data_IF_209585634212
#
_entry.id   IF_209585634212
#
_cell.length_a   1.000
_cell.length_b   1.000
_cell.length_c   1.000
_cell.angle_alpha   90.00
_cell.angle_beta   90.00
_cell.angle_gamma   90.00
#
_symmetry.space_group_name_H-M   'P 1'
#
loop_
_entity.id
_entity.type
_entity.pdbx_description
1 polymer ?
#
# COMPACT_ATOMS: atom_id res chain seq x y z
N UNK A 1 24.77 -20.59 12.44
CA UNK A 1 24.82 -20.88 11.22
C UNK A 1 25.69 -19.68 10.06
N UNK A 2 25.07 -18.04 10.83
CA UNK A 2 25.59 -17.23 9.63
C UNK A 2 26.75 -16.42 10.63
N UNK A 3 27.31 -16.53 11.83
CA UNK A 3 28.33 -16.07 12.23
C UNK A 3 28.13 -14.83 12.85
N UNK A 4 26.61 -14.66 13.01
CA UNK A 4 26.18 -13.11 13.40
C UNK A 4 25.66 -13.12 15.07
N UNK A 5 25.03 -11.97 15.84
CA UNK A 5 24.72 -12.26 17.05
C UNK A 5 23.14 -12.32 16.44
N UNK A 6 22.47 -12.85 18.05
CA UNK A 6 20.80 -12.96 17.65
C UNK A 6 20.16 -12.05 18.03
N UNK A 7 20.73 -11.01 18.03
CA UNK A 7 20.31 -9.29 18.30
C UNK A 7 20.42 -8.44 16.98
N UNK A 8 21.28 -9.03 15.67
CA UNK A 8 21.77 -8.89 14.75
C UNK A 8 20.52 -9.20 13.18
N UNK A 9 19.80 -9.81 13.89
CA UNK A 9 18.15 -10.87 13.20
C UNK A 9 17.18 -10.24 13.50
N UNK A 10 16.64 -9.66 12.47
CA UNK A 10 15.23 -9.29 12.52
C UNK A 10 14.31 -10.41 11.96
N UNK A 11 13.13 -10.48 12.81
CA UNK A 11 12.49 -11.62 12.73
C UNK A 11 10.89 -10.92 12.25
N UNK A 12 10.35 -11.17 11.31
CA UNK A 12 9.05 -11.33 10.91
C UNK A 12 8.14 -12.66 10.94
N UNK A 13 6.82 -12.86 11.58
CA UNK A 13 6.12 -13.57 11.26
C UNK A 13 4.71 -13.59 11.00
N UNK A 14 3.61 -14.24 10.56
CA UNK A 14 2.18 -14.32 10.58
C UNK A 14 1.86 -15.60 11.20
N UNK A 15 0.36 -15.54 11.96
CA UNK A 15 0.01 -17.29 11.97
C UNK A 15 -1.05 -16.59 12.17
N UNK A 16 -1.71 -17.94 13.08
CA UNK A 16 -2.69 -17.44 13.69
C UNK A 16 -3.25 -17.05 14.77
N UNK A 17 -3.95 -15.66 15.29
CA UNK A 17 -4.21 -15.08 16.24
C UNK A 17 -4.37 -15.95 17.90
N UNK A 18 -3.76 -15.83 18.77
CA UNK A 18 -3.86 -16.48 19.38
C UNK A 18 -3.01 -17.53 19.90
N UNK A 19 -2.80 -18.59 18.89
CA UNK A 19 -1.69 -19.81 18.69
C UNK A 19 -0.64 -19.49 18.37
N UNK A 20 0.22 -20.32 19.28
CA UNK A 20 1.91 -20.23 19.02
C UNK A 20 2.07 -20.85 17.80
N UNK A 21 3.17 -20.00 17.48
CA UNK A 21 3.63 -20.34 16.14
C UNK A 21 4.83 -21.25 16.31
N UNK A 22 4.39 -22.94 15.31
CA UNK A 22 5.19 -24.16 15.19
C UNK A 22 6.93 -23.35 14.98
N UNK A 23 7.93 -23.58 15.75
CA UNK A 23 9.21 -23.27 15.43
C UNK A 23 10.04 -24.03 15.04
N UNK A 24 9.84 -25.51 15.16
CA UNK A 24 10.37 -26.66 14.95
C UNK A 24 10.72 -26.78 12.70
N UNK A 25 9.80 -26.56 12.64
CA UNK A 25 9.65 -26.41 10.90
C UNK A 25 10.90 -25.46 10.57
N UNK A 26 11.25 -23.91 11.27
CA UNK A 26 12.06 -23.25 11.31
C UNK A 26 13.45 -23.53 11.65
N UNK A 27 13.64 -24.21 12.72
CA UNK A 27 14.85 -24.77 13.70
C UNK A 27 15.26 -25.76 13.18
N UNK A 28 14.70 -26.71 12.57
CA UNK A 28 15.13 -27.72 12.17
C UNK A 28 15.82 -28.01 10.37
N UNK A 29 15.77 -26.59 10.04
CA UNK A 29 15.88 -26.21 8.20
C UNK A 29 16.30 -25.25 8.62
N UNK A 30 17.06 -24.45 9.33
CA UNK A 30 17.95 -23.24 9.61
C UNK A 30 19.43 -23.58 8.49
N UNK A 31 19.61 -24.72 8.64
CA UNK A 31 20.73 -25.08 7.70
C UNK A 31 20.96 -24.98 6.51
N UNK A 32 19.81 -25.62 6.08
CA UNK A 32 19.45 -25.59 4.42
C UNK A 32 19.14 -24.21 4.36
N UNK A 33 18.93 -23.37 5.16
CA UNK A 33 18.22 -21.68 4.64
C UNK A 33 19.20 -20.96 4.59
N UNK A 34 20.25 -21.06 5.93
CA UNK A 34 21.63 -21.06 5.59
C UNK A 34 22.32 -20.71 4.19
N UNK A 35 22.77 -22.60 3.82
CA UNK A 35 23.01 -22.71 2.15
C UNK A 35 22.64 -22.33 1.43
N UNK A 36 21.29 -21.96 1.18
CA UNK A 36 20.43 -21.46 0.13
C UNK A 36 20.61 -19.90 0.35
N UNK A 37 21.13 -19.47 0.56
CA UNK A 37 21.07 -18.02 0.53
C UNK A 37 21.86 -17.22 -0.56
N UNK A 38 21.28 -16.67 -2.11
CA UNK A 38 21.60 -16.80 -3.00
C UNK A 38 20.65 -14.93 -3.55
N UNK A 39 21.14 -14.36 -3.92
CA UNK A 39 20.62 -13.20 -4.97
C UNK A 39 19.61 -13.83 -5.99
N UNK A 40 20.17 -15.42 -6.72
CA UNK A 40 19.14 -15.74 -7.27
C UNK A 40 17.73 -16.36 -6.55
N UNK A 41 17.80 -16.38 -5.44
CA UNK A 41 16.50 -17.01 -4.45
C UNK A 41 15.62 -16.02 -4.53
N UNK A 42 15.71 -14.54 -4.80
CA UNK A 42 14.47 -13.74 -4.28
C UNK A 42 13.11 -13.78 -4.55
N UNK A 43 12.89 -14.31 -5.69
CA UNK A 43 11.61 -14.90 -6.18
C UNK A 43 11.06 -16.06 -5.16
N UNK A 44 11.97 -17.19 -4.68
CA UNK A 44 11.86 -18.25 -3.72
C UNK A 44 11.30 -17.99 -2.48
N UNK A 45 11.80 -16.47 -2.29
CA UNK A 45 11.62 -15.63 -0.85
C UNK A 45 10.39 -15.30 -0.74
N UNK A 46 9.99 -14.15 -1.75
CA UNK A 46 8.63 -13.92 -2.27
C UNK A 46 7.66 -14.76 -2.31
N UNK A 47 7.98 -15.71 -2.69
CA UNK A 47 6.49 -16.83 -2.85
C UNK A 47 6.28 -17.83 -1.49
N UNK A 48 7.23 -17.52 -0.33
CA UNK A 48 7.28 -18.59 0.73
C UNK A 48 6.56 -17.60 1.26
N UNK A 49 6.65 -16.32 1.46
CA UNK A 49 5.99 -15.83 2.23
C UNK A 49 4.55 -15.01 1.83
N UNK A 50 3.75 -15.63 0.46
CA UNK A 50 2.76 -15.40 0.46
C UNK A 50 1.73 -16.65 1.19
N UNK A 51 0.50 -16.04 1.76
CA UNK A 51 -0.68 -16.89 2.43
C UNK A 51 -1.80 -17.18 1.32
N UNK A 52 -2.86 -16.14 1.44
CA UNK A 52 -3.74 -15.98 0.05
C UNK A 52 -3.88 -15.15 -0.79
N UNK A 53 -2.58 -14.36 -0.90
CA UNK A 53 -2.01 -13.63 -2.10
C UNK A 53 -1.94 -14.74 -2.90
N UNK A 54 -2.36 -13.97 -4.55
CA UNK A 54 -2.66 -14.43 -6.10
C UNK A 54 -1.22 -14.95 -6.76
N UNK A 55 -0.43 -13.92 -6.41
CA UNK A 55 0.78 -13.53 -7.03
C UNK A 55 1.85 -12.71 -6.18
N UNK A 56 3.49 -13.26 -6.50
CA UNK A 56 4.16 -12.59 -5.71
C UNK A 56 4.77 -11.14 -5.84
N UNK A 57 4.88 -10.49 -5.16
CA UNK A 57 4.99 -8.89 -4.83
C UNK A 57 5.90 -8.67 -4.77
N UNK A 58 7.32 -7.91 -6.05
CA UNK A 58 8.35 -7.75 -5.63
C UNK A 58 8.65 -6.61 -7.14
N UNK A 59 9.80 -6.03 -6.46
CA UNK A 59 10.17 -4.59 -7.48
C UNK A 59 11.29 -4.07 -6.71
N UNK A 60 12.22 -3.50 -8.13
CA UNK A 60 13.44 -2.72 -7.63
C UNK A 60 13.62 -1.38 -8.33
N UNK A 61 14.31 -0.14 -7.96
CA UNK A 61 14.65 0.64 -8.95
C UNK A 61 15.86 1.10 -8.59
N UNK A 62 16.47 1.27 -9.76
CA UNK A 62 18.29 1.65 -9.97
C UNK A 62 18.03 2.79 -9.93
N UNK A 63 18.97 3.52 -9.41
CA UNK A 63 19.80 5.18 -9.62
C UNK A 63 20.95 5.42 -9.46
N UNK A 64 21.36 7.09 -9.55
CA UNK A 64 22.71 7.09 -9.30
C UNK A 64 22.62 8.42 -7.74
N UNK A 65 23.64 7.66 -7.05
CA UNK A 65 24.59 8.51 -6.25
C UNK A 65 26.05 9.02 -5.95
N UNK A 66 26.60 9.82 -6.06
CA UNK A 66 28.18 10.25 -6.31
C UNK A 66 28.67 9.81 -7.45
N UNK A 67 28.17 9.31 -8.40
CA UNK A 67 28.40 8.62 -9.87
C UNK A 67 28.48 7.12 -9.57
N UNK A 68 28.18 6.73 -8.46
CA UNK A 68 27.74 5.21 -8.30
C UNK A 68 26.22 4.81 -8.41
N UNK A 69 25.62 3.40 -9.38
CA UNK A 69 24.94 2.83 -9.46
C UNK A 69 24.79 2.41 -7.96
N UNK A 70 23.16 2.67 -7.48
CA UNK A 70 22.62 2.37 -6.71
C UNK A 70 21.31 1.48 -6.41
N UNK A 71 21.13 0.49 -5.48
CA UNK A 71 19.48 0.06 -6.27
C UNK A 71 18.87 -0.19 -4.53
N UNK A 72 17.59 -0.11 -4.77
CA UNK A 72 16.81 -0.42 -3.86
C UNK A 72 15.58 -1.34 -4.23
N UNK A 73 15.31 -2.59 -3.69
CA UNK A 73 14.65 -3.59 -3.84
C UNK A 73 13.93 -3.84 -2.77
N UNK A 74 12.67 -4.43 -3.44
CA UNK A 74 11.41 -4.77 -2.00
C UNK A 74 10.34 -6.13 -2.05
N UNK A 75 10.55 -6.66 -1.63
CA UNK A 75 9.33 -7.43 -1.70
C UNK A 75 8.01 -7.50 -0.70
N UNK A 76 6.91 -7.69 -0.98
CA UNK A 76 5.89 -7.50 -0.11
C UNK A 76 4.76 -9.34 -0.07
N UNK A 77 4.12 -9.10 1.06
CA UNK A 77 2.76 -10.13 0.97
C UNK A 77 1.85 -9.38 2.25
N UNK A 78 0.73 -9.64 1.44
CA UNK A 78 -0.50 -9.62 2.05
C UNK A 78 -1.87 -9.16 0.93
N UNK A 79 -2.88 -9.84 1.28
CA UNK A 79 -3.68 -9.91 0.59
C UNK A 79 -5.79 -9.44 1.33
N UNK A 80 -5.65 -9.85 2.45
CA UNK A 80 -6.92 -10.14 3.66
C UNK A 80 -6.02 -9.44 4.82
N UNK A 81 -6.88 -8.85 5.44
CA UNK A 81 -6.24 -8.32 7.04
C UNK A 81 -5.18 -6.82 6.63
N UNK A 82 -5.80 -6.27 6.08
CA UNK A 82 -5.25 -5.10 5.75
C UNK A 82 -5.81 -3.83 5.65
N UNK A 83 -5.55 -3.24 6.83
CA UNK A 83 -5.94 -1.66 7.40
C UNK A 83 -4.26 -1.01 8.17
N UNK A 84 -3.80 -0.41 7.30
CA UNK A 84 -2.54 -0.37 8.59
C UNK A 84 -2.73 0.98 9.16
N UNK A 85 -2.13 1.01 10.64
CA UNK A 85 -1.90 2.08 10.62
C UNK A 85 -0.69 1.83 11.87
N UNK A 86 0.45 2.46 10.81
CA UNK A 86 2.31 1.78 11.16
C UNK A 86 2.57 0.72 10.59
N UNK A 87 1.64 -0.04 9.85
CA UNK A 87 2.40 -1.48 8.77
C UNK A 87 0.96 -2.33 9.44
N UNK A 88 0.94 -2.75 7.68
CA UNK A 88 -0.41 -3.94 7.67
C UNK A 88 0.02 -5.32 6.43
N UNK A 89 1.35 -5.63 6.82
CA UNK A 89 1.78 -6.60 5.74
C UNK A 89 3.26 -6.88 5.83
N UNK A 90 3.68 -8.09 5.51
CA UNK A 90 5.28 -8.10 5.85
C UNK A 90 5.73 -7.55 4.76
N UNK A 91 6.85 -6.79 4.89
CA UNK A 91 7.36 -6.12 3.66
C UNK A 91 9.23 -6.01 4.02
N UNK A 92 9.71 -6.54 2.95
CA UNK A 92 11.23 -6.54 2.98
C UNK A 92 11.81 -5.97 2.09
N UNK A 93 12.58 -4.80 2.72
CA UNK A 93 13.05 -3.70 1.40
C UNK A 93 15.02 -3.92 1.75
N UNK A 94 15.43 -4.31 0.63
CA UNK A 94 17.20 -4.15 0.65
C UNK A 94 17.34 -3.09 -0.42
N UNK A 95 19.16 -2.32 0.27
CA UNK A 95 19.82 -1.53 -0.60
C UNK A 95 21.28 -1.69 -0.38
N UNK A 96 21.42 -1.56 -1.32
CA UNK A 96 23.00 -1.35 -1.52
C UNK A 96 23.93 0.09 -1.06
N UNK A 97 23.19 0.81 -0.70
CA UNK A 97 23.39 2.46 -0.90
C UNK A 97 23.88 2.39 0.51
N UNK A 98 25.33 2.88 0.70
CA UNK A 98 25.97 3.20 2.38
C UNK A 98 25.09 4.71 2.52
N UNK A 99 24.39 4.58 3.50
CA UNK A 99 23.40 5.03 4.48
C UNK A 99 23.20 4.78 5.35
N UNK A 100 23.18 5.87 6.59
CA UNK A 100 22.92 5.40 7.89
C UNK A 100 21.94 5.19 8.81
N UNK A 101 21.24 4.74 9.31
CA UNK A 101 20.05 3.89 10.11
C UNK A 101 19.67 5.30 10.27
N UNK A 102 19.57 6.45 10.78
CA UNK A 102 19.32 7.20 11.49
C UNK A 102 18.20 7.88 10.11
N UNK A 103 18.97 8.09 8.68
CA UNK A 103 18.40 8.58 7.83
C UNK A 103 17.43 7.60 7.08
N UNK A 104 17.80 6.15 7.28
CA UNK A 104 16.89 5.19 6.55
C UNK A 104 15.57 5.29 7.15
N UNK A 105 15.56 5.22 8.81
CA UNK A 105 14.46 5.36 9.59
C UNK A 105 13.66 6.52 9.17
N UNK A 106 14.34 8.01 8.87
CA UNK A 106 13.10 8.76 8.99
C UNK A 106 12.67 8.91 7.15
N UNK A 107 13.35 8.33 6.27
CA UNK A 107 13.05 8.33 5.16
C UNK A 107 11.65 7.26 5.09
N UNK A 108 12.63 5.82 5.79
CA UNK A 108 11.12 4.59 5.59
C UNK A 108 9.76 5.65 6.41
N UNK A 109 9.72 6.17 8.04
CA UNK A 109 8.76 6.69 8.51
C UNK A 109 7.93 8.23 8.10
N UNK A 110 8.40 8.67 6.93
CA UNK A 110 8.06 9.76 6.19
C UNK A 110 7.26 9.42 4.86
N UNK A 111 7.62 8.33 4.65
CA UNK A 111 7.05 7.58 3.42
C UNK A 111 6.00 6.63 3.36
N UNK A 112 6.21 5.84 4.34
CA UNK A 112 5.26 5.10 5.03
C UNK A 112 3.81 5.36 5.18
N UNK A 113 3.88 6.98 5.95
CA UNK A 113 2.63 7.93 5.64
C UNK A 113 1.94 8.20 4.85
N UNK A 114 2.75 8.13 3.56
CA UNK A 114 1.30 8.49 2.51
C UNK A 114 1.92 7.42 1.20
N UNK A 115 2.15 6.12 1.73
CA UNK A 115 1.95 4.92 1.27
C UNK A 115 1.07 3.66 1.52
N UNK A 116 1.75 2.88 2.54
CA UNK A 116 1.34 1.18 3.34
C UNK A 116 0.28 1.97 4.06
N UNK A 117 0.47 3.40 5.09
CA UNK A 117 -0.89 3.73 5.70
C UNK A 117 -1.95 4.29 5.09
N UNK A 118 -2.12 4.62 3.99
CA UNK A 118 -3.12 4.92 2.88
C UNK A 118 -3.48 4.10 2.01
N UNK A 119 -3.40 2.48 2.39
CA UNK A 119 -3.80 1.54 1.87
C UNK A 119 -5.47 0.44 2.71
N UNK A 120 -6.08 0.12 2.37
CA UNK A 120 -6.97 -0.80 2.55
C UNK A 120 -8.14 -1.62 1.95
N UNK A 121 -7.77 -2.99 2.44
CA UNK A 121 -8.39 -4.14 1.57
C UNK A 121 -9.96 -4.29 2.52
N UNK A 122 -9.81 -4.57 4.00
CA UNK A 122 -10.93 -4.78 4.19
C UNK A 122 -11.47 -4.03 5.63
N UNK A 123 -10.62 -3.34 5.99
CA UNK A 123 -10.20 -2.21 7.09
C UNK A 123 -10.12 -3.09 8.58
N UNK A 124 -9.29 -3.86 8.87
CA UNK A 124 -9.14 -4.88 9.38
C UNK A 124 -6.99 -4.52 9.44
N UNK A 125 -7.35 -4.10 11.07
CA UNK A 125 -5.42 -4.14 11.12
C UNK A 125 -4.85 -5.64 11.67
N UNK A 126 -3.73 -5.77 11.06
CA UNK A 126 -3.37 -7.17 11.71
C UNK A 126 -2.47 -7.13 12.70
N UNK A 127 -2.29 -8.04 13.22
CA UNK A 127 -1.08 -8.24 14.35
C UNK A 127 0.06 -7.83 14.37
N UNK A 128 0.85 -8.57 13.21
CA UNK A 128 2.26 -8.90 12.73
C UNK A 128 2.69 -8.13 11.57
N UNK A 129 2.17 -6.79 11.29
CA UNK A 129 2.53 -6.10 10.25
C UNK A 129 4.00 -5.60 10.53
N UNK A 130 4.31 -5.25 9.47
CA UNK A 130 6.68 -5.38 9.53
C UNK A 130 6.67 -4.29 8.17
N UNK A 131 7.07 -3.57 8.27
CA UNK A 131 7.78 -2.58 7.28
C UNK A 131 9.68 -2.71 7.51
N UNK A 132 10.52 -3.75 7.33
CA UNK A 132 11.91 -3.28 7.39
C UNK A 132 12.60 -2.83 6.27
N UNK A 133 14.06 -2.45 6.59
CA UNK A 133 14.88 -2.04 5.66
C UNK A 133 16.40 -2.16 6.14
N UNK A 134 17.10 -3.30 5.14
CA UNK A 134 18.36 -3.56 5.27
C UNK A 134 19.37 -3.09 3.86
N UNK A 135 20.40 -2.09 4.54
CA UNK A 135 21.57 -1.66 3.40
C UNK A 135 22.62 -1.89 4.37
N UNK A 136 23.43 -2.69 2.83
CA UNK A 136 24.27 -3.10 3.37
C UNK A 136 25.92 -2.11 2.29
N UNK A 137 25.51 -0.92 2.19
CA UNK A 137 26.74 0.07 2.03
C UNK A 137 27.75 -0.68 0.37
N UNK A 138 27.62 -1.75 -0.41
CA UNK A 138 28.03 -2.14 -1.36
C UNK A 138 28.11 -1.17 -2.98
N UNK A 139 27.46 -0.24 -2.53
CA UNK A 139 27.62 0.44 -4.12
C UNK A 139 28.53 1.49 -3.85
N UNK A 140 29.21 1.40 -2.63
CA UNK A 140 30.52 1.99 -2.20
C UNK A 140 30.12 3.89 -2.56
N UNK A 141 28.99 4.21 -2.28
CA UNK A 141 28.73 5.82 -2.95
C UNK A 141 29.49 6.52 -1.31
N UNK A 142 29.52 7.53 -1.62
CA UNK A 142 29.62 8.41 -0.39
C UNK A 142 28.61 8.12 0.38
N UNK A 143 28.55 8.11 2.21
CA UNK A 143 27.86 7.60 3.14
C UNK A 143 26.73 8.72 3.14
N UNK A 144 25.68 8.79 2.84
CA UNK A 144 24.47 9.60 3.58
C UNK A 144 24.10 9.17 4.96
N UNK A 145 24.54 10.41 5.57
CA UNK A 145 24.34 10.81 6.78
C UNK A 145 23.98 12.22 7.33
N UNK A 146 22.82 12.58 6.21
CA UNK A 146 22.40 14.14 6.45
C UNK A 146 21.18 14.05 5.43
N UNK A 147 20.44 14.98 5.69
CA UNK A 147 19.72 15.72 4.47
C UNK A 147 20.56 16.14 3.42
N UNK A 148 19.66 16.12 2.26
CA UNK A 148 20.60 17.01 0.84
C UNK A 148 20.12 16.06 0.08
N UNK A 149 20.64 16.42 -1.20
CA UNK A 149 20.55 16.11 -2.45
C UNK A 149 20.14 14.54 -2.72
N UNK A 150 21.38 13.68 -1.97
CA UNK A 150 21.35 12.41 -2.08
C UNK A 150 20.54 11.29 -1.78
N UNK A 151 20.44 12.05 -0.10
CA UNK A 151 19.31 11.64 1.20
C UNK A 151 18.06 11.93 0.00
N UNK A 152 17.72 12.89 -0.65
CA UNK A 152 15.84 12.93 -1.28
C UNK A 152 16.51 11.86 -2.30
N UNK A 153 17.10 12.18 -3.17
CA UNK A 153 17.67 11.08 -4.32
C UNK A 153 17.02 9.38 -3.85
N UNK A 154 17.61 9.06 -2.97
CA UNK A 154 17.42 8.19 -2.26
C UNK A 154 16.01 8.03 -1.84
N UNK A 155 15.38 8.70 -0.86
CA UNK A 155 14.13 9.06 -0.53
C UNK A 155 13.20 8.84 -1.56
N UNK A 156 13.26 9.36 -2.79
CA UNK A 156 12.40 9.10 -4.07
C UNK A 156 12.32 7.57 -4.85
N UNK A 157 13.67 6.98 -4.72
CA UNK A 157 13.72 5.48 -4.87
C UNK A 157 13.18 4.55 -3.92
N UNK A 158 13.19 4.87 -2.82
CA UNK A 158 12.36 4.45 -1.82
C UNK A 158 10.94 4.13 -1.91
N UNK A 159 10.19 5.78 -2.13
CA UNK A 159 9.20 5.89 -2.13
C UNK A 159 8.65 5.32 -3.51
N UNK A 160 9.12 5.21 -4.58
CA UNK A 160 8.72 4.61 -5.70
C UNK A 160 8.74 2.88 -5.47
N UNK A 161 9.80 2.11 -5.17
CA UNK A 161 9.33 0.98 -4.17
C UNK A 161 8.46 0.90 -3.31
N UNK A 162 8.17 1.21 -2.80
CA UNK A 162 7.20 1.57 -1.66
C UNK A 162 5.60 1.56 -2.36
N UNK A 163 5.26 2.35 -3.09
CA UNK A 163 4.26 2.88 -3.49
C UNK A 163 3.99 1.61 -4.42
N UNK A 164 4.73 1.31 -5.68
CA UNK A 164 4.88 0.13 -6.22
C UNK A 164 4.03 -1.57 -5.68
N UNK A 165 4.46 -1.58 -4.61
CA UNK A 165 4.21 -2.76 -3.59
C UNK A 165 3.19 -2.31 -2.81
N UNK A 166 2.66 -1.27 -2.83
CA UNK A 166 1.23 -0.86 -1.97
C UNK A 166 0.23 -0.73 -3.04
N UNK A 167 0.28 -0.48 -4.51
CA UNK A 167 -0.54 -0.26 -5.21
C UNK A 167 -0.72 -2.35 -6.02
N UNK A 168 0.72 -3.00 -5.73
CA UNK A 168 0.28 -4.53 -6.01
C UNK A 168 -0.26 -5.08 -4.65
N UNK A 169 -0.47 -4.85 -3.44
CA UNK A 169 -1.00 -5.51 -2.40
C UNK A 169 -2.52 -4.93 -3.31
N UNK A 170 -2.68 -3.81 -3.08
CA UNK A 170 -4.29 -3.22 -3.18
C UNK A 170 -4.37 -3.99 -4.56
N UNK A 171 -4.13 -4.15 -5.63
CA UNK A 171 -4.73 -4.90 -6.60
C UNK A 171 -4.91 -6.67 -6.43
N UNK A 172 -4.12 -7.08 -5.75
CA UNK A 172 -4.16 -8.37 -5.02
C UNK A 172 -4.65 -8.62 -3.86
N UNK A 173 -5.75 -8.01 -3.58
CA UNK A 173 -6.78 -7.98 -2.33
C UNK A 173 -7.50 -8.91 -2.44
N UNK A 174 -7.74 -9.77 -1.02
CA UNK A 174 -8.83 -11.03 -1.67
C UNK A 174 -9.80 -11.41 -2.05
N UNK A 175 -9.93 -11.73 -3.57
CA UNK A 175 -11.13 -12.10 -4.18
C UNK A 175 -11.84 -10.73 -4.89
N UNK A 176 -10.46 -9.51 -4.84
CA UNK A 176 -10.38 -8.43 -5.45
C UNK A 176 -10.99 -8.74 -6.95
N UNK A 177 -11.49 -7.97 -8.17
CA UNK A 177 -11.65 -7.46 -8.98
C UNK A 177 -11.05 -6.40 -9.63
N UNK A 178 -11.19 -5.03 -9.09
CA UNK A 178 -10.88 -3.97 -9.70
C UNK A 178 -9.59 -3.37 -8.25
N UNK A 179 -8.97 -3.09 -8.74
CA UNK A 179 -7.86 -1.33 -7.86
C UNK A 179 -8.83 -0.22 -7.95
N UNK A 180 -8.79 0.11 -6.40
CA UNK A 180 -9.69 1.28 -6.36
C UNK A 180 -8.47 2.64 -6.13
N UNK A 181 -8.01 3.59 -6.95
CA UNK A 181 -7.07 5.13 -5.92
C UNK A 181 -8.27 6.06 -6.03
N UNK A 182 -8.22 6.19 -4.87
CA UNK A 182 -9.09 7.82 -4.34
C UNK A 182 -7.87 8.64 -3.96
N UNK A 183 -8.05 9.73 -4.91
CA UNK A 183 -7.47 11.00 -4.76
C UNK A 183 -8.44 12.17 -3.67
N UNK A 184 -7.87 12.80 -2.84
CA UNK A 184 -8.49 14.00 -2.20
C UNK A 184 -7.71 14.91 -2.45
N UNK A 185 -7.93 16.02 -2.95
CA UNK A 185 -7.55 16.89 -2.74
C UNK A 185 -8.18 18.55 -2.52
N UNK A 186 -7.78 19.59 -2.87
CA UNK A 186 -8.12 21.31 -2.08
C UNK A 186 -8.77 20.40 -0.71
N UNK A 187 -7.70 19.99 -0.17
CA UNK A 187 -7.85 20.37 1.72
C UNK A 187 -7.11 21.09 1.99
N UNK A 188 -7.73 21.57 3.76
CA UNK A 188 -6.91 22.27 4.69
C UNK A 188 -5.31 22.18 4.74
N UNK A 189 -5.29 20.68 5.00
CA UNK A 189 -4.08 20.08 5.20
C UNK A 189 -3.87 18.83 4.76
N UNK A 190 -2.55 17.68 5.14
CA UNK A 190 -2.56 16.59 4.34
C UNK A 190 -3.29 15.42 4.92
N UNK A 191 -3.37 15.43 6.58
CA UNK A 191 -3.97 14.41 7.55
C UNK A 191 -5.33 14.53 7.33
N UNK A 192 -6.15 15.93 6.90
CA UNK A 192 -7.59 15.53 6.05
C UNK A 192 -7.75 15.23 4.96
N UNK A 193 -7.13 15.19 4.00
CA UNK A 193 -6.79 14.67 2.85
C UNK A 193 -6.81 13.02 3.04
N UNK A 194 -5.90 12.64 3.45
CA UNK A 194 -5.41 11.15 4.22
C UNK A 194 -7.11 10.69 4.41
N UNK A 195 -7.45 11.24 5.95
CA UNK A 195 -8.59 10.86 6.30
C UNK A 195 -9.62 10.59 5.49
N UNK A 196 -10.17 11.84 4.78
CA UNK A 196 -11.14 11.60 4.08
C UNK A 196 -10.70 10.31 2.68
N UNK A 197 -9.61 10.29 1.90
CA UNK A 197 -9.75 9.49 0.75
C UNK A 197 -9.30 8.00 1.68
N UNK A 198 -9.17 7.59 2.51
CA UNK A 198 -9.36 6.27 3.37
C UNK A 198 -10.71 6.12 3.55
N UNK A 199 -11.23 6.97 4.35
CA UNK A 199 -12.62 6.70 4.45
C UNK A 199 -13.73 6.40 3.46
N UNK A 200 -13.40 6.83 2.49
CA UNK A 200 -14.05 6.36 0.95
C UNK A 200 -13.98 4.66 0.49
N UNK A 201 -11.93 4.83 0.06
CA UNK A 201 -11.63 3.49 0.07
C UNK A 201 -11.83 2.30 0.57
N UNK A 202 -11.84 2.15 2.46
CA UNK A 202 -12.64 1.49 3.42
C UNK A 202 -13.67 1.35 3.38
N UNK A 203 -14.86 1.96 3.23
CA UNK A 203 -16.21 2.16 2.78
C UNK A 203 -17.00 0.74 2.31
N UNK A 204 -17.42 -0.60 3.06
CA UNK A 204 -18.08 -1.15 2.27
C UNK A 204 -19.35 -0.90 1.29
N UNK A 205 -19.86 -0.05 1.31
CA UNK A 205 -20.94 0.08 0.40
C UNK A 205 -19.91 0.88 -0.64
N UNK A 206 -19.22 1.55 -0.81
CA UNK A 206 -18.80 2.00 -1.67
C UNK A 206 -17.98 0.89 -3.00
N UNK A 207 -17.64 0.14 -1.54
CA UNK A 207 -16.39 -0.52 -2.59
C UNK A 207 -17.36 -1.94 -3.59
N UNK A 208 -18.80 -2.39 -2.69
CA UNK A 208 -19.45 -2.74 -3.29
C UNK A 208 -20.66 -2.47 -4.73
N UNK A 209 -19.95 -0.97 -4.77
CA UNK A 209 -20.50 -0.25 -5.65
C UNK A 209 -19.84 -0.55 -6.32
N UNK A 210 -18.83 -0.14 -6.86
CA UNK A 210 -17.47 -0.06 -7.69
C UNK A 210 -17.35 -1.74 -8.32
N UNK A 211 -17.60 -3.32 -7.27
CA UNK A 211 -17.70 -4.40 -7.76
C UNK A 211 -19.02 -4.22 -8.54
N UNK A 212 -19.95 -3.37 -8.00
CA UNK A 212 -21.50 -3.67 -9.29
C UNK A 212 -21.26 -2.45 -10.12
N UNK A 213 -20.22 -2.27 -10.51
CA UNK A 213 -20.45 -0.65 -11.68
C UNK A 213 -21.40 -0.01 -11.55
N UNK A 214 -21.47 0.21 -10.02
CA UNK A 214 -22.61 1.56 -10.00
C UNK A 214 -21.86 2.87 -9.71
N UNK A 215 -22.07 3.85 -10.30
CA UNK A 215 -21.66 5.19 -10.44
C UNK A 215 -21.83 6.16 -8.78
N UNK A 216 -22.18 5.20 -7.84
CA UNK A 216 -22.75 5.74 -6.95
C UNK A 216 -22.17 6.89 -5.88
N UNK A 217 -22.24 7.87 -6.36
CA UNK A 217 -21.93 9.07 -5.90
C UNK A 217 -22.21 9.21 -4.30
N UNK A 218 -23.59 8.77 -4.17
CA UNK A 218 -23.97 8.72 -2.97
C UNK A 218 -23.49 8.10 -1.66
N UNK A 219 -23.03 6.82 -2.23
CA UNK A 219 -21.93 6.26 -0.87
C UNK A 219 -20.42 6.65 -0.86
N UNK A 220 -20.15 7.59 -2.22
CA UNK A 220 -19.03 7.87 -1.84
C UNK A 220 -18.92 9.95 -0.75
N UNK A 221 -19.96 9.98 -1.29
CA UNK A 221 -20.43 11.14 -0.35
C UNK A 221 -20.78 10.96 1.33
N UNK A 222 -21.63 9.35 1.18
CA UNK A 222 -21.68 8.92 2.57
C UNK A 222 -20.43 8.46 3.85
N UNK A 223 -19.60 8.22 2.55
CA UNK A 223 -17.97 7.77 3.29
C UNK A 223 -17.61 8.96 3.72
N UNK A 224 -17.66 10.06 2.68
CA UNK A 224 -16.92 11.60 3.35
C UNK A 224 -17.67 12.26 4.65
N UNK A 225 -18.96 12.20 4.52
CA UNK A 225 -19.70 12.72 5.37
C UNK A 225 -19.43 11.83 6.95
N UNK A 226 -18.66 10.74 7.26
CA UNK A 226 -18.71 10.07 8.44
C UNK A 226 -17.22 10.10 8.64
N UNK A 227 -15.96 10.73 7.57
CA UNK A 227 -14.95 10.88 8.17
C UNK A 227 -14.35 11.75 9.50
N UNK A 228 -13.43 11.36 10.35
CA UNK A 228 -13.29 12.03 11.13
C UNK A 228 -12.22 13.41 11.13
N UNK A 229 -12.85 13.95 10.31
CA UNK A 229 -12.22 15.28 9.58
C UNK A 229 -13.23 16.70 9.56
N UNK A 230 -12.82 17.76 9.80
CA UNK A 230 -13.55 18.80 9.65
C UNK A 230 -13.35 19.42 8.18
N UNK A 231 -14.72 19.98 7.78
CA UNK A 231 -14.40 20.32 6.28
C UNK A 231 -16.08 20.80 6.06
N UNK A 232 -15.84 21.67 4.98
CA UNK A 232 -17.31 22.12 4.39
C UNK A 232 -17.81 21.02 3.42
N UNK A 233 -18.66 20.37 3.51
CA UNK A 233 -19.29 19.16 2.86
C UNK A 233 -19.79 19.89 1.44
N UNK A 234 -20.72 21.10 1.81
CA UNK A 234 -21.81 21.76 0.52
C UNK A 234 -20.10 22.05 -0.55
N UNK A 235 -19.13 21.96 -0.32
CA UNK A 235 -18.26 22.43 -1.31
C UNK A 235 -17.75 21.02 -2.44
N UNK A 236 -18.02 20.00 -2.15
CA UNK A 236 -17.23 18.62 -2.88
C UNK A 236 -17.50 18.44 -3.82
N UNK A 237 -16.72 18.19 -4.64
CA UNK A 237 -16.90 17.92 -6.14
C UNK A 237 -16.73 16.02 -6.40
N UNK A 238 -16.88 15.50 -7.04
CA UNK A 238 -16.69 14.10 -7.32
C UNK A 238 -16.70 13.84 -8.55
N UNK A 239 -14.95 13.17 -9.26
CA UNK A 239 -15.11 12.84 -10.37
C UNK A 239 -14.84 11.30 -10.23
N UNK A 240 -15.22 10.02 -11.46
CA UNK A 240 -14.97 8.99 -11.46
C UNK A 240 -14.21 8.78 -12.82
N UNK A 241 -12.99 8.15 -12.79
CA UNK A 241 -12.33 7.82 -13.85
C UNK A 241 -11.79 6.76 -13.85
N UNK A 242 -11.00 6.46 -15.32
CA UNK A 242 -10.29 5.34 -15.72
C UNK A 242 -9.51 5.08 -16.60
N UNK A 243 -9.17 4.61 -17.45
CA UNK A 243 -8.28 4.63 -19.05
C UNK A 243 -8.91 5.29 -20.12
N UNK A 244 -10.61 4.70 -19.69
CA UNK A 244 -11.89 5.15 -20.70
C UNK A 244 -11.86 6.40 -20.59
N UNK A 245 -11.76 7.40 -19.54
CA UNK A 245 -12.20 8.95 -19.08
C UNK A 245 -12.69 9.24 -18.06
N UNK A 246 -13.14 10.51 -17.81
CA UNK A 246 -13.60 10.78 -16.52
C UNK A 246 -14.88 11.46 -16.78
N UNK A 247 -16.02 10.96 -15.88
CA UNK A 247 -17.25 11.49 -15.66
C UNK A 247 -17.33 12.18 -14.02
N UNK A 248 -18.08 13.54 -14.56
CA UNK A 248 -18.39 13.92 -13.11
C UNK A 248 -19.53 13.78 -12.78
N UNK A 249 -19.86 13.03 -11.36
CA UNK A 249 -20.72 12.51 -10.67
C UNK A 249 -21.92 13.14 -9.65
N UNK A 250 -20.63 14.26 -8.94
CA UNK A 250 -21.21 15.21 -7.80
C UNK A 250 -20.39 16.57 -8.53
N UNK A 251 -20.92 17.77 -7.95
CA UNK A 251 -20.83 19.06 -8.18
C UNK A 251 -21.16 19.53 -5.92
N UNK A 252 -20.61 20.33 -5.67
CA UNK A 252 -20.75 20.98 -4.48
C UNK A 252 -21.80 20.52 -3.71
N UNK A 253 -21.57 18.65 -3.38
CA UNK A 253 -22.59 18.00 -2.77
C UNK A 253 -23.71 17.76 -3.41
N UNK A 254 -23.77 17.87 -4.80
CA UNK A 254 -25.08 17.64 -5.18
C UNK A 254 -24.91 16.64 -6.31
N UNK A 255 -25.64 15.73 -6.73
CA UNK A 255 -25.48 14.87 -8.08
C UNK A 255 -25.60 15.86 -8.91
N UNK A 256 -24.91 15.10 -10.22
CA UNK A 256 -25.11 15.73 -11.50
C UNK A 256 -25.79 15.21 -12.86
N UNK A 257 -26.52 15.64 -13.56
CA UNK A 257 -26.82 14.61 -14.70
C UNK A 257 -25.35 14.08 -15.52
N UNK A 258 -25.01 12.65 -15.70
CA UNK A 258 -24.02 12.29 -16.65
C UNK A 258 -24.99 10.86 -17.24
N UNK A 259 -23.78 10.49 -17.70
CA UNK A 259 -24.56 9.31 -18.98
C UNK A 259 -23.87 7.92 -18.56
N UNK A 260 -24.94 7.16 -17.90
CA UNK A 260 -25.30 6.19 -17.24
C UNK A 260 -24.38 4.80 -18.30
N UNK A 261 -24.31 5.25 -19.36
CA UNK A 261 -23.51 4.33 -20.09
C UNK A 261 -22.01 4.57 -20.32
N UNK A 262 -21.33 5.56 -20.29
CA UNK A 262 -20.20 5.92 -20.21
C UNK A 262 -19.80 5.70 -18.96
N UNK A 263 -20.87 6.07 -17.76
CA UNK A 263 -20.22 5.64 -16.59
C UNK A 263 -19.36 3.77 -16.23
N UNK A 264 -20.77 3.25 -17.26
CA UNK A 264 -20.38 2.10 -17.24
C UNK A 264 -19.15 1.31 -17.63
N UNK A 265 -18.79 1.85 -18.94
CA UNK A 265 -17.67 1.80 -19.54
C UNK A 265 -16.22 2.27 -18.75
N UNK A 266 -16.33 3.29 -17.99
CA UNK A 266 -15.36 3.52 -17.13
C UNK A 266 -15.19 2.36 -16.15
N UNK A 267 -16.53 1.92 -15.75
CA UNK A 267 -16.40 1.03 -14.34
C UNK A 267 -15.83 -0.59 -14.40
N UNK A 268 -16.14 -0.40 -15.74
CA UNK A 268 -15.57 -1.80 -16.26
C UNK A 268 -14.34 -1.91 -16.06
N UNK A 269 -13.21 -1.26 -16.11
CA UNK A 269 -12.14 -0.99 -16.23
C UNK A 269 -11.39 -1.90 -14.47
N UNK A 270 -10.19 -2.22 -14.83
CA UNK A 270 -9.49 -2.98 -13.67
C UNK A 270 -9.22 -2.04 -12.52
N UNK A 271 -8.98 -0.83 -13.16
CA UNK A 271 -8.29 0.43 -12.02
C UNK A 271 -9.29 2.05 -12.26
N UNK A 272 -9.59 1.94 -11.30
CA UNK A 272 -11.06 3.00 -11.08
C UNK A 272 -10.08 4.38 -10.24
N UNK A 273 -10.31 5.29 -10.67
CA UNK A 273 -10.00 6.50 -9.74
C UNK A 273 -11.23 7.32 -9.25
N UNK A 274 -11.23 7.62 -8.08
CA UNK A 274 -12.16 8.35 -7.38
C UNK A 274 -11.11 9.72 -7.22
N UNK A 275 -11.43 10.80 -7.88
CA UNK A 275 -11.22 12.45 -7.31
C UNK A 275 -12.05 13.24 -6.90
N UNK A 276 -11.71 13.69 -5.52
CA UNK A 276 -12.44 13.93 -4.79
C UNK A 276 -11.77 15.95 -4.68
N UNK A 277 -12.91 16.49 -4.93
CA UNK A 277 -12.19 18.08 -4.46
C UNK A 277 -12.79 18.54 -3.37
N UNK A 278 -12.36 19.33 -2.45
CA UNK A 278 -12.67 20.10 -1.53
C UNK A 278 -12.75 21.14 -1.74
N UNK A 279 -12.17 21.93 -2.35
CA UNK A 279 -12.28 23.09 -2.07
C UNK A 279 -11.79 24.22 -1.31
N UNK A 280 -10.98 23.49 -0.32
CA UNK A 280 -10.82 24.46 1.20
C UNK A 280 -9.28 24.83 1.23
N UNK A 281 -8.80 24.64 0.21
CA UNK A 281 -6.95 24.45 0.63
C UNK A 281 -6.26 23.92 -0.45
N UNK A 282 -5.01 23.24 -0.61
CA UNK A 282 -3.86 23.11 -1.63
C UNK A 282 -3.71 21.98 -1.51
N UNK A 283 -3.75 21.30 0.02
CA UNK A 283 -3.34 19.65 0.14
C UNK A 283 -4.04 18.74 -0.50
N UNK A 284 -3.34 17.85 -0.86
CA UNK A 284 -3.63 16.51 -1.89
C UNK A 284 -2.98 15.66 -1.21
N UNK A 285 -3.58 13.86 -0.56
CA UNK A 285 -3.42 12.90 -0.58
C UNK A 285 -4.05 11.80 -1.33
N UNK A 286 -3.67 10.40 -1.29
CA UNK A 286 -4.05 9.31 -2.26
C UNK A 286 -3.99 8.26 -1.02
N UNK A 287 -5.09 7.53 -1.23
CA UNK A 287 -5.42 6.02 -0.83
C UNK A 287 -5.64 5.16 -1.75
N UNK A 288 -5.65 3.84 -1.42
CA UNK A 288 -5.45 2.24 -2.29
C UNK A 288 -6.31 1.53 -1.62
N UNK A 289 -6.82 0.62 -2.18
CA UNK A 289 -7.53 -0.76 -1.87
C UNK A 289 -8.27 -1.37 -3.10
N UNK A 290 -9.21 -2.05 -2.97
CA UNK A 290 -9.96 -2.86 -3.86
C UNK A 290 -10.94 -2.85 -3.75
N UNK A 291 -12.34 -3.30 -4.55
CA UNK A 291 -13.96 -3.20 -4.78
C UNK A 291 -14.00 -4.92 -3.50
N UNK A 292 -15.26 -4.98 -3.30
CA UNK A 292 -15.42 -5.97 -2.09
C UNK A 292 -16.46 -7.02 -3.03
N UNK A 293 -16.19 -8.13 -3.08
CA UNK A 293 -16.62 -9.19 -4.37
C UNK A 293 -17.17 -10.25 -3.13
N UNK A 294 -17.98 -10.90 -4.44
CA UNK A 294 -18.56 -12.65 -3.53
C UNK A 294 -17.70 -13.56 -3.29
N UNK A 295 -16.54 -13.54 -3.79
CA UNK A 295 -15.08 -14.09 -3.28
C UNK A 295 -14.12 -13.87 -2.25
N UNK A 296 -14.53 -12.37 -1.59
CA UNK A 296 -14.16 -12.08 -0.20
C UNK A 296 -14.56 -12.70 0.59
N UNK A 297 -15.99 -12.87 0.16
CA UNK A 297 -16.97 -13.76 1.57
C UNK A 297 -16.46 -14.88 1.75
N UNK A 298 -15.92 -15.73 0.32
CA UNK A 298 -15.93 -16.77 0.30
C UNK A 298 -14.78 -17.57 0.54
N UNK A 299 -13.82 -16.95 0.25
CA UNK A 299 -12.61 -16.60 1.02
C UNK A 299 -12.16 -16.73 2.64
N UNK A 300 -13.04 -15.92 3.17
CA UNK A 300 -12.86 -15.39 4.48
C UNK A 300 -13.76 -16.41 5.05
N UNK A 301 -14.71 -16.86 4.47
CA UNK A 301 -15.78 -18.15 5.08
C UNK A 301 -15.02 -19.45 5.25
N UNK A 302 -14.14 -19.77 4.18
CA UNK A 302 -13.53 -20.97 4.63
C UNK A 302 -11.81 -20.67 4.85
N UNK A 303 -11.33 -19.37 5.14
CA UNK A 303 -9.99 -19.59 5.48
C UNK A 303 -10.08 -19.47 7.49
N UNK A 304 -9.38 -19.71 8.17
CA UNK A 304 -9.05 -19.31 9.48
C UNK A 304 -7.64 -18.50 9.82
N UNK A 305 -7.56 -17.39 10.22
CA UNK A 305 -6.36 -16.64 10.52
C UNK A 305 -6.46 -16.31 12.24
#
# INVERSE_FOLDING_TARGET
>A
ELGIKADEVIVASTGVIGQKLPIEPIRDHVQELARGLSPQNHGKAANAIMTTDTYAKETAVSFTLDGKTCTVGGMAKGSGMIHPNMATTLNFVTTDVAISSEMIQKALSEIVKVTYNCLSIDGDTSTNDMVSILANGMAENTPVTAEGEDYDTFRQALYQVLMTLTKMLAKDGEGASKMLECTCSGAPDQDTAIIIAKSVIRSPLFKCAMFGEDANWGRILCAIGYADAEFDINKVDVDLASSKGTIAVCRNAAGVDFSEEKAKEILEEDEIYINIDLHQGEASAKAWGCDLTYDYVKINGDYRS
#
